data_IF_850136523524
#
_entry.id   IF_850136523524
#
_cell.length_a   1.000
_cell.length_b   1.000
_cell.length_c   1.000
_cell.angle_alpha   90.00
_cell.angle_beta   90.00
_cell.angle_gamma   90.00
#
_symmetry.space_group_name_H-M   'P 1'
#
loop_
_entity.id
_entity.type
_entity.pdbx_description
1 polymer ?
#
# COMPACT_ATOMS: atom_id res chain seq x y z
N UNK A 1 18.21 1.28 -33.83
CA UNK A 1 17.05 0.84 -32.57
C UNK A 1 16.30 1.60 -33.33
N UNK A 2 15.09 0.98 -33.60
CA UNK A 2 13.34 1.91 -33.72
C UNK A 2 12.73 1.97 -32.47
N UNK A 3 12.56 3.72 -32.00
CA UNK A 3 12.63 3.89 -30.67
C UNK A 3 11.19 3.45 -31.29
N UNK A 4 9.98 2.14 -30.05
CA UNK A 4 8.98 2.29 -30.04
C UNK A 4 8.39 3.48 -29.59
N UNK A 5 7.02 3.44 -29.97
CA UNK A 5 6.27 4.58 -29.68
C UNK A 5 5.45 4.76 -28.68
N UNK A 6 5.76 4.86 -27.22
CA UNK A 6 5.15 4.74 -26.25
C UNK A 6 3.63 5.58 -26.51
N UNK A 7 2.59 4.91 -26.24
CA UNK A 7 0.85 5.41 -26.66
C UNK A 7 0.57 6.16 -25.50
N UNK A 8 -0.70 6.30 -25.44
CA UNK A 8 -1.54 7.15 -24.61
C UNK A 8 -1.92 5.57 -23.54
N UNK A 9 -2.55 4.94 -24.26
CA UNK A 9 -3.30 3.12 -23.67
C UNK A 9 -1.81 3.17 -22.83
N UNK A 10 -0.92 3.00 -23.28
CA UNK A 10 0.26 2.56 -22.46
C UNK A 10 0.94 2.97 -20.75
N UNK A 11 0.79 4.66 -21.16
CA UNK A 11 0.57 5.32 -20.27
C UNK A 11 -0.74 5.16 -19.46
N UNK A 12 -1.85 4.89 -19.68
CA UNK A 12 -2.82 5.23 -19.07
C UNK A 12 -3.24 3.71 -18.23
N UNK A 13 -2.61 2.39 -18.67
CA UNK A 13 -2.51 1.42 -18.32
C UNK A 13 -1.34 1.27 -17.28
N UNK A 14 -0.16 1.74 -16.93
CA UNK A 14 0.64 2.14 -16.20
C UNK A 14 0.36 3.06 -15.05
N UNK A 15 -0.30 3.79 -15.18
CA UNK A 15 -1.08 4.17 -14.45
C UNK A 15 -2.32 4.04 -13.61
N UNK A 16 -2.72 3.24 -14.28
CA UNK A 16 -4.01 2.01 -13.05
C UNK A 16 -2.99 0.83 -12.58
N UNK A 17 -1.99 0.63 -12.52
CA UNK A 17 -0.99 -0.69 -12.21
C UNK A 17 -0.49 -0.03 -10.93
N UNK A 18 0.33 1.41 -11.04
CA UNK A 18 0.39 1.97 -9.73
C UNK A 18 -0.26 2.61 -8.89
N UNK A 19 -1.68 2.83 -9.25
CA UNK A 19 -3.00 2.98 -8.79
C UNK A 19 -3.19 2.21 -7.73
N UNK A 20 -2.92 0.81 -8.49
CA UNK A 20 -3.53 -0.52 -7.91
C UNK A 20 -2.47 -0.97 -7.04
N UNK A 21 -1.18 -0.40 -7.10
CA UNK A 21 0.11 -1.10 -6.28
C UNK A 21 0.07 -0.22 -5.23
N UNK A 22 -1.16 1.34 -5.14
CA UNK A 22 -1.13 2.03 -3.82
C UNK A 22 -2.16 1.18 -3.36
N UNK A 23 -3.10 1.38 -3.77
CA UNK A 23 -3.90 0.04 -3.38
C UNK A 23 -3.92 -0.93 -2.48
N UNK A 24 -3.23 -1.89 -2.87
CA UNK A 24 -2.76 -2.91 -2.34
C UNK A 24 -1.91 -2.69 -1.00
N UNK A 25 -0.90 -1.43 -0.93
CA UNK A 25 -0.88 -1.50 0.04
C UNK A 25 -1.42 -0.39 0.91
N UNK A 26 -2.34 0.29 0.91
CA UNK A 26 -3.26 0.69 1.58
C UNK A 26 -3.75 -0.31 2.59
N UNK A 27 -4.47 -0.98 2.06
CA UNK A 27 -5.25 -2.02 2.47
C UNK A 27 -4.55 -2.94 3.00
N UNK A 28 -3.09 -3.51 2.71
CA UNK A 28 -2.51 -4.41 3.74
C UNK A 28 -2.20 -3.24 4.76
N UNK A 29 -1.91 -2.20 4.89
CA UNK A 29 -2.05 -1.02 6.22
C UNK A 29 -2.89 -0.96 6.70
N UNK A 30 -4.35 -1.40 6.36
CA UNK A 30 -5.42 -1.31 6.78
C UNK A 30 -5.75 -2.52 7.81
N UNK A 31 -5.45 -3.45 7.43
CA UNK A 31 -5.44 -4.82 7.97
C UNK A 31 -4.50 -5.27 8.90
N UNK A 32 -3.05 -4.49 9.23
CA UNK A 32 -2.40 -4.37 9.95
C UNK A 32 -3.00 -3.39 11.20
N UNK A 33 -3.41 -2.76 11.14
CA UNK A 33 -4.32 -1.98 11.96
C UNK A 33 -5.27 -2.32 12.92
N UNK A 34 -6.01 -2.97 11.78
CA UNK A 34 -7.22 -3.99 12.43
C UNK A 34 -6.70 -5.14 13.13
N UNK A 35 -5.45 -5.75 12.79
CA UNK A 35 -4.56 -6.85 13.69
C UNK A 35 -4.29 -6.54 14.50
N UNK A 36 -3.63 -4.97 14.72
CA UNK A 36 -3.07 -4.37 15.99
C UNK A 36 -4.27 -4.27 17.20
N UNK A 37 -5.32 -3.31 16.71
CA UNK A 37 -6.40 -3.12 17.49
C UNK A 37 -6.92 -4.74 18.11
N UNK A 38 -7.34 -5.67 17.35
CA UNK A 38 -7.69 -6.93 17.82
C UNK A 38 -6.91 -7.34 19.18
N UNK A 39 -5.44 -7.65 18.81
CA UNK A 39 -4.43 -7.98 19.57
C UNK A 39 -4.33 -6.80 21.47
N UNK A 40 -4.51 -5.42 20.82
CA UNK A 40 -4.53 -4.40 21.91
C UNK A 40 -6.30 -5.41 22.66
N UNK A 41 -7.10 -5.46 22.09
CA UNK A 41 -8.50 -5.78 22.91
C UNK A 41 -8.05 -7.32 23.32
N UNK A 42 -7.64 -8.40 22.91
CA UNK A 42 -7.34 -9.56 23.75
C UNK A 42 -6.39 -9.25 25.00
N UNK A 43 -5.43 -8.54 24.73
CA UNK A 43 -4.42 -8.33 25.85
C UNK A 43 -5.32 -7.40 27.12
N UNK A 44 -5.97 -6.50 26.73
CA UNK A 44 -7.12 -5.94 27.44
C UNK A 44 -8.13 -6.95 28.38
N UNK A 45 -8.50 -7.87 27.47
CA UNK A 45 -9.30 -9.13 28.39
C UNK A 45 -9.16 -9.87 28.97
N UNK A 46 -7.63 -10.56 28.35
CA UNK A 46 -6.65 -11.41 29.60
C UNK A 46 -6.34 -10.56 31.12
N UNK A 47 -6.20 -8.83 30.60
CA UNK A 47 -5.75 -8.38 32.05
C UNK A 47 -6.87 -8.01 32.47
N UNK A 48 -7.74 -7.55 32.30
CA UNK A 48 -9.08 -7.61 33.32
C UNK A 48 -9.68 -8.99 33.55
N UNK A 49 -9.52 -9.90 33.19
CA UNK A 49 -9.74 -11.00 34.21
C UNK A 49 -8.69 -11.31 35.36
N UNK A 50 -7.44 -10.54 35.85
CA UNK A 50 -6.71 -10.83 36.82
C UNK A 50 -6.24 -12.15 36.77
N UNK A 51 -6.08 -12.71 35.97
CA UNK A 51 -5.99 -14.60 35.51
C UNK A 51 -4.36 -14.19 35.16
N UNK A 52 -3.67 -14.42 36.79
CA UNK A 52 -2.26 -15.19 36.13
C UNK A 52 -2.49 -16.62 35.68
N UNK A 53 -1.96 -16.23 34.14
CA UNK A 53 -1.35 -17.99 33.45
C UNK A 53 -1.11 -18.97 34.06
N UNK A 54 -0.04 -18.87 35.42
CA UNK A 54 1.14 -19.78 36.00
C UNK A 54 -0.05 -19.69 36.81
N UNK A 55 -1.13 -20.06 37.65
CA UNK A 55 -1.45 -19.92 38.80
C UNK A 55 -2.99 -20.93 38.09
N UNK A 56 -3.05 -20.91 36.83
CA UNK A 56 -4.72 -22.18 36.26
C UNK A 56 -3.69 -23.76 36.35
N UNK A 57 -4.54 -24.61 36.76
CA UNK A 57 -4.35 -26.06 36.68
C UNK A 57 -4.19 -26.32 35.25
N UNK A 58 -3.49 -27.13 34.92
CA UNK A 58 -2.94 -27.33 33.22
C UNK A 58 -3.99 -28.13 32.88
N UNK A 59 -5.12 -27.81 32.19
CA UNK A 59 -6.32 -27.97 31.10
C UNK A 59 -7.38 -27.32 31.54
N UNK A 60 -7.54 -26.19 32.32
CA UNK A 60 -8.44 -25.12 32.32
C UNK A 60 -7.89 -23.49 31.99
N UNK A 61 -7.22 -23.52 30.74
CA UNK A 61 -7.59 -21.96 30.31
C UNK A 61 -8.39 -22.00 29.36
N UNK A 62 -9.82 -21.58 30.12
CA UNK A 62 -10.68 -21.26 29.87
C UNK A 62 -10.70 -19.85 29.07
N UNK A 63 -9.92 -20.14 27.89
CA UNK A 63 -10.03 -19.10 27.13
C UNK A 63 -11.60 -18.84 26.75
N UNK A 64 -12.29 -17.68 27.00
CA UNK A 64 -13.47 -17.22 26.60
C UNK A 64 -14.17 -17.14 24.96
N UNK A 65 -15.52 -17.73 24.74
CA UNK A 65 -15.75 -17.56 23.51
C UNK A 65 -15.34 -15.93 22.63
N UNK A 66 -15.49 -15.11 23.84
CA UNK A 66 -14.66 -13.43 23.21
C UNK A 66 -12.94 -13.46 22.70
N UNK A 67 -12.62 -13.99 23.54
CA UNK A 67 -11.62 -14.31 23.44
C UNK A 67 -10.83 -14.78 22.22
N UNK A 68 -11.34 -16.09 21.98
CA UNK A 68 -11.34 -16.64 20.87
C UNK A 68 -11.53 -15.97 19.52
N UNK A 69 -12.39 -15.34 19.25
CA UNK A 69 -12.85 -14.35 18.23
C UNK A 69 -11.96 -13.49 18.35
N UNK A 70 -11.25 -12.81 19.24
CA UNK A 70 -10.59 -12.13 19.24
C UNK A 70 -8.82 -12.77 18.28
N UNK A 71 -8.67 -13.66 18.93
CA UNK A 71 -7.50 -14.53 18.45
C UNK A 71 -7.67 -14.93 16.91
N UNK A 72 -8.92 -15.76 16.75
CA UNK A 72 -9.29 -15.93 15.09
C UNK A 72 -9.65 -14.34 13.87
N UNK A 73 -9.57 -13.34 14.81
CA UNK A 73 -10.11 -11.96 14.12
C UNK A 73 -8.41 -11.67 13.64
N UNK A 74 -7.80 -11.40 15.12
CA UNK A 74 -6.40 -11.43 14.82
C UNK A 74 -5.48 -11.75 13.05
N UNK A 75 -5.72 -13.25 13.52
CA UNK A 75 -4.83 -14.42 12.89
C UNK A 75 -5.53 -13.82 11.41
N UNK A 76 -6.50 -13.80 11.14
CA UNK A 76 -7.30 -12.85 9.99
C UNK A 76 -7.17 -12.13 9.21
N UNK A 77 -6.97 -11.37 9.99
CA UNK A 77 -6.52 -9.52 9.52
C UNK A 77 -4.84 -9.85 9.45
N UNK A 78 -4.38 -10.50 10.00
CA UNK A 78 -2.58 -10.85 9.65
C UNK A 78 -2.72 -11.36 7.79
N UNK A 79 -3.45 -12.54 8.07
CA UNK A 79 -3.61 -13.22 6.93
C UNK A 79 -4.09 -12.34 5.10
N UNK A 80 -4.75 -11.17 5.87
CA UNK A 80 -5.54 -10.36 4.97
C UNK A 80 -4.47 -9.81 4.32
N UNK A 81 -3.39 -9.02 5.36
CA UNK A 81 -2.15 -7.95 5.37
C UNK A 81 -1.34 -8.56 4.15
N UNK A 82 -0.59 -9.94 4.68
CA UNK A 82 0.15 -10.33 3.73
C UNK A 82 -0.84 -10.56 2.36
N UNK A 83 -1.93 -11.41 2.18
CA UNK A 83 -2.14 -11.26 1.12
C UNK A 83 -2.13 -10.22 -0.14
N UNK A 84 -2.27 -9.33 0.69
CA UNK A 84 -2.47 -8.12 -0.39
C UNK A 84 -1.17 -6.89 -0.28
N UNK A 85 -0.08 -7.47 0.57
CA UNK A 85 1.71 -7.04 0.21
C UNK A 85 1.91 -8.17 -0.92
N UNK A 86 1.57 -9.62 -0.86
CA UNK A 86 1.66 -10.69 -2.04
C UNK A 86 1.44 -9.82 -3.24
N UNK A 87 0.06 -9.31 -2.82
CA UNK A 87 -0.34 -8.88 -4.71
C UNK A 87 0.78 -7.14 -4.60
N UNK A 88 0.84 -6.61 -4.38
CA UNK A 88 1.87 -5.41 -4.44
C UNK A 88 2.86 -5.78 -4.58
N UNK A 89 3.70 -6.60 -4.06
CA UNK A 89 5.00 -7.35 -4.68
C UNK A 89 5.37 -8.08 -5.97
N UNK A 90 4.06 -8.58 -6.01
CA UNK A 90 3.85 -9.08 -7.89
C UNK A 90 3.64 -7.93 -8.85
N UNK A 91 3.27 -6.78 -8.48
CA UNK A 91 2.78 -5.77 -9.67
C UNK A 91 4.61 -5.00 -9.51
N UNK A 92 4.89 -5.41 -8.37
CA UNK A 92 6.11 -4.49 -8.09
C UNK A 92 7.34 -5.49 -9.05
N UNK A 93 7.69 -6.87 -8.99
CA UNK A 93 8.23 -7.46 -9.73
C UNK A 93 7.77 -7.74 -11.02
N UNK A 94 6.91 -7.90 -11.72
CA UNK A 94 6.42 -8.35 -12.94
C UNK A 94 6.69 -6.87 -13.83
N UNK A 95 5.74 -5.76 -13.18
CA UNK A 95 6.20 -4.44 -13.59
C UNK A 95 7.64 -3.43 -13.86
N UNK A 96 8.65 -4.36 -12.84
CA UNK A 96 9.57 -3.70 -12.84
C UNK A 96 9.75 -2.47 -12.42
N UNK A 97 8.70 -2.16 -10.97
CA UNK A 97 8.77 -0.77 -10.96
C UNK A 97 9.64 0.14 -10.63
N UNK A 98 11.02 -0.60 -9.86
CA UNK A 98 11.96 -0.36 -8.72
C UNK A 98 13.08 0.14 -9.83
N UNK A 99 13.28 -0.60 -11.23
CA UNK A 99 13.94 -0.18 -12.24
C UNK A 99 13.66 1.06 -12.99
N UNK A 100 12.18 1.23 -13.00
CA UNK A 100 12.16 2.17 -13.80
C UNK A 100 11.66 3.27 -13.22
N UNK A 101 11.70 3.27 -11.86
CA UNK A 101 11.80 4.64 -10.82
C UNK A 101 13.21 5.32 -11.11
N UNK A 102 14.38 4.22 -10.76
CA UNK A 102 15.92 5.20 -10.95
C UNK A 102 16.28 6.03 -12.08
N UNK A 103 15.00 5.72 -13.19
CA UNK A 103 15.20 6.71 -14.22
C UNK A 103 15.07 8.18 -14.13
N UNK A 104 13.79 8.50 -13.18
CA UNK A 104 13.41 9.36 -12.55
C UNK A 104 14.62 10.48 -11.71
N UNK A 105 14.12 11.66 -11.96
CA UNK A 105 15.25 12.76 -11.53
C UNK A 105 14.51 12.80 -10.52
N UNK A 106 14.92 14.05 -8.97
CA UNK A 106 14.51 13.85 -8.05
C UNK A 106 13.24 14.53 -7.64
N UNK A 107 13.24 15.54 -8.80
CA UNK A 107 11.50 16.54 -8.57
C UNK A 107 10.43 15.90 -9.17
N UNK A 108 11.08 14.46 -10.39
CA UNK A 108 9.76 13.88 -10.94
C UNK A 108 9.88 12.62 -10.20
N UNK A 109 10.77 12.25 -8.98
CA UNK A 109 10.37 10.91 -8.08
C UNK A 109 9.39 11.92 -6.91
N UNK A 110 9.51 13.90 -6.40
CA UNK A 110 8.24 13.92 -5.69
C UNK A 110 7.61 13.99 -5.89
N UNK A 111 7.34 14.26 -7.47
CA UNK A 111 6.05 13.97 -7.92
C UNK A 111 5.55 13.05 -8.07
N UNK A 112 6.22 11.69 -8.53
CA UNK A 112 5.69 10.58 -8.80
C UNK A 112 4.85 10.10 -6.96
N UNK A 113 5.86 10.37 -6.28
CA UNK A 113 5.44 10.17 -4.77
C UNK A 113 4.11 10.96 -3.80
N UNK A 114 3.88 11.96 -4.43
CA UNK A 114 2.70 12.81 -4.13
C UNK A 114 1.78 12.30 -5.21
N UNK A 115 2.12 12.00 -5.99
CA UNK A 115 0.13 11.34 -6.92
C UNK A 115 0.19 9.57 -6.66
N UNK A 116 1.39 9.01 -6.75
CA UNK A 116 0.79 7.75 -6.96
C UNK A 116 1.32 6.53 -5.17
N UNK A 117 2.08 7.68 -4.39
CA UNK A 117 2.53 7.01 -3.15
C UNK A 117 1.74 7.58 -2.22
N UNK A 118 1.36 8.84 -2.08
CA UNK A 118 0.61 9.42 -0.94
C UNK A 118 -1.00 10.10 -1.28
N UNK A 119 -1.13 9.80 -2.35
CA UNK A 119 -2.28 9.82 -2.95
C UNK A 119 -3.06 11.59 -3.27
N UNK A 120 -2.15 12.08 -3.62
CA UNK A 120 -2.46 13.62 -4.15
C UNK A 120 -3.50 14.17 -5.41
N UNK A 121 -4.37 14.69 -5.29
CA UNK A 121 -4.82 15.02 -5.95
C UNK A 121 -3.94 16.52 -6.88
N UNK A 122 -4.47 16.28 -8.49
CA UNK A 122 -4.04 17.20 -9.56
C UNK A 122 -3.79 18.43 -9.06
N UNK A 123 -4.63 18.78 -8.49
CA UNK A 123 -4.92 20.52 -7.69
C UNK A 123 -4.00 20.47 -6.66
N UNK A 124 -3.97 19.47 -5.54
CA UNK A 124 -2.94 19.55 -4.24
C UNK A 124 -1.48 19.77 -5.07
N UNK A 125 -1.32 18.92 -5.95
CA UNK A 125 0.55 18.59 -6.48
C UNK A 125 0.88 20.36 -7.28
N UNK A 126 -0.50 20.46 -8.12
CA UNK A 126 -0.29 21.61 -8.88
C UNK A 126 0.18 22.84 -7.75
N UNK A 127 -0.54 23.16 -6.95
CA UNK A 127 -0.24 23.91 -5.81
C UNK A 127 0.60 24.01 -4.90
N UNK A 128 1.42 22.57 -4.81
CA UNK A 128 2.34 22.41 -3.83
C UNK A 128 3.42 22.77 -4.71
N UNK A 129 3.83 22.80 -6.57
CA UNK A 129 4.68 23.39 -6.98
C UNK A 129 4.46 24.53 -7.60
N UNK A 130 3.49 25.73 -6.76
CA UNK A 130 2.83 26.99 -7.39
C UNK A 130 2.57 26.92 -8.97
N UNK A 131 1.69 25.68 -8.94
CA UNK A 131 1.13 26.31 -10.31
C UNK A 131 -0.22 26.78 -10.79
N UNK A 132 -0.47 27.46 -11.51
CA UNK A 132 -2.11 27.49 -11.22
C UNK A 132 -2.99 26.76 -12.20
N UNK A 133 -2.80 25.45 -12.69
CA UNK A 133 -3.63 24.64 -13.53
C UNK A 133 -3.22 22.94 -13.15
N UNK A 134 -4.37 22.06 -12.81
CA UNK A 134 -4.37 21.02 -12.89
C UNK A 134 -3.64 20.01 -14.08
N UNK A 135 -4.05 21.03 -15.42
CA UNK A 135 -3.43 20.08 -16.64
C UNK A 135 -2.22 20.20 -16.55
N UNK A 136 -1.27 21.33 -15.62
CA UNK A 136 -0.02 21.02 -15.53
C UNK A 136 0.67 19.50 -14.95
N UNK A 137 -0.19 19.79 -14.17
CA UNK A 137 0.21 18.25 -12.94
C UNK A 137 0.15 17.33 -13.72
N UNK A 138 -1.28 17.06 -14.58
CA UNK A 138 -1.88 15.60 -15.40
C UNK A 138 -0.38 15.62 -16.54
N UNK A 139 -0.10 16.54 -17.29
CA UNK A 139 0.68 16.26 -18.09
C UNK A 139 2.18 16.21 -17.25
N UNK A 140 2.28 16.60 -16.17
CA UNK A 140 4.14 16.32 -15.63
C UNK A 140 4.12 14.34 -15.41
N UNK A 141 2.37 14.05 -14.89
CA UNK A 141 2.41 12.73 -14.16
C UNK A 141 2.25 11.95 -15.73
N UNK A 142 1.93 12.08 -17.14
CA UNK A 142 2.06 11.67 -17.75
C UNK A 142 3.57 11.99 -18.58
N UNK A 143 4.11 12.38 -18.25
CA UNK A 143 5.70 12.41 -18.92
C UNK A 143 6.23 11.78 -18.01
N UNK A 144 6.21 11.45 -16.70
CA UNK A 144 6.71 10.84 -15.81
C UNK A 144 6.50 9.27 -16.04
N UNK A 145 5.08 8.88 -16.35
CA UNK A 145 4.84 7.34 -16.74
C UNK A 145 5.64 6.96 -18.22
N UNK A 146 5.47 7.97 -18.75
CA UNK A 146 6.15 7.86 -20.15
C UNK A 146 7.60 7.51 -19.84
N UNK A 147 8.26 7.95 -19.38
CA UNK A 147 9.49 8.29 -19.15
C UNK A 147 10.14 6.62 -18.26
N UNK A 148 9.08 6.39 -17.39
CA UNK A 148 9.50 4.83 -16.57
C UNK A 148 9.21 3.86 -17.74
N UNK A 149 7.98 3.90 -18.85
CA UNK A 149 8.24 3.14 -19.75
C UNK A 149 9.27 2.84 -20.68
N UNK A 150 9.57 4.24 -21.01
CA UNK A 150 10.68 4.17 -22.11
C UNK A 150 12.16 3.03 -21.61
N UNK A 151 12.06 2.31 -20.19
CA UNK A 151 13.20 1.75 -19.57
C UNK A 151 13.52 0.37 -20.05
N UNK A 152 12.33 -0.37 -20.69
CA UNK A 152 12.06 -1.46 -21.07
C UNK A 152 12.04 -1.58 -22.91
N UNK A 153 12.08 -0.47 -23.58
CA UNK A 153 12.34 -0.27 -24.71
C UNK A 153 13.59 -0.60 -25.45
#
# INVERSE_FOLDING_TARGET
MKKILVTKEDIDYMKRVLSNLRYHYEKANFFKKEQKTAAELLDEEIKGRGISYDSLPSGSRGVSTYENELIITEASYAQMAQNELKKANNILEEEKIEDRLEVLKEKELEIYDDYFVDGMTLEQIAFKFNKKSKQWAAQKIDDIVRKMLEVEL
#
